data_IF_646343485292
#
_entry.id   IF_646343485292
#
_cell.length_a   1.000
_cell.length_b   1.000
_cell.length_c   1.000
_cell.angle_alpha   90.00
_cell.angle_beta   90.00
_cell.angle_gamma   90.00
#
_symmetry.space_group_name_H-M   'P 1'
#
loop_
_entity.id
_entity.type
_entity.pdbx_description
1 polymer ?
#
# COMPACT_ATOMS: atom_id res chain seq x y z
N UNK A 1 9.74 38.49 5.13
CA UNK A 1 8.41 38.60 5.71
C UNK A 1 9.60 37.86 6.96
N UNK A 2 10.10 37.95 7.86
CA UNK A 2 10.65 37.31 8.96
C UNK A 2 9.75 36.24 9.58
N UNK A 3 10.02 35.43 9.02
CA UNK A 3 9.11 33.87 10.45
C UNK A 3 9.53 34.06 11.54
N UNK A 4 9.15 34.99 12.71
CA UNK A 4 9.34 34.46 13.84
C UNK A 4 8.74 33.47 14.69
N UNK A 5 9.89 32.39 15.24
CA UNK A 5 9.36 31.14 15.87
C UNK A 5 9.02 31.61 17.03
N UNK A 6 7.84 31.88 17.61
CA UNK A 6 7.58 32.04 18.98
C UNK A 6 7.96 30.63 19.60
N UNK A 7 8.93 30.55 20.81
CA UNK A 7 9.30 28.87 21.43
C UNK A 7 9.08 29.57 22.48
N UNK A 8 7.41 28.63 23.30
CA UNK A 8 6.59 28.96 24.58
C UNK A 8 6.90 27.77 25.39
N UNK A 9 7.65 27.45 26.11
CA UNK A 9 8.43 26.63 27.11
C UNK A 9 9.88 26.06 26.95
N UNK A 10 10.81 26.19 27.72
CA UNK A 10 11.88 25.71 27.94
C UNK A 10 11.77 23.98 28.15
N UNK A 11 12.32 23.28 27.11
CA UNK A 11 12.55 22.02 26.94
C UNK A 11 13.36 21.59 27.67
N UNK A 12 13.72 20.77 29.16
CA UNK A 12 13.74 20.51 30.37
C UNK A 12 15.05 19.05 30.01
N UNK A 13 14.75 18.72 28.82
CA UNK A 13 15.83 17.57 28.17
C UNK A 13 16.04 18.05 26.69
N UNK A 14 17.10 17.14 26.42
CA UNK A 14 17.95 17.57 25.33
C UNK A 14 17.18 17.11 24.63
N UNK A 15 17.37 17.10 23.01
CA UNK A 15 16.58 17.27 21.80
C UNK A 15 17.07 15.12 21.36
N UNK A 16 15.89 14.02 21.82
CA UNK A 16 16.27 13.02 21.45
C UNK A 16 16.10 12.67 19.90
N UNK A 17 16.66 13.08 19.27
CA UNK A 17 16.99 12.55 17.66
C UNK A 17 16.70 11.40 17.59
N UNK A 18 16.81 10.30 18.50
CA UNK A 18 16.32 8.82 17.67
C UNK A 18 14.78 8.31 17.65
N UNK A 19 14.08 9.76 18.87
CA UNK A 19 12.41 9.74 18.63
C UNK A 19 12.20 9.98 17.54
N UNK A 20 12.44 11.54 17.31
CA UNK A 20 12.69 12.19 15.78
C UNK A 20 12.46 10.83 14.63
N UNK A 21 13.17 10.14 14.58
CA UNK A 21 13.59 8.88 13.66
C UNK A 21 12.55 7.75 13.54
N UNK A 22 12.16 7.56 14.92
CA UNK A 22 11.39 6.10 15.39
C UNK A 22 9.96 6.70 14.57
N UNK A 23 9.66 8.29 14.74
CA UNK A 23 8.52 8.74 14.58
C UNK A 23 8.36 8.57 12.69
N UNK A 24 9.50 8.78 12.11
CA UNK A 24 9.64 9.42 10.54
C UNK A 24 9.31 7.72 10.03
N UNK A 25 9.93 6.75 10.56
CA UNK A 25 9.51 4.95 10.50
C UNK A 25 8.81 4.80 10.53
N UNK A 26 7.45 4.98 11.95
CA UNK A 26 6.45 4.46 12.19
C UNK A 26 5.97 5.20 10.68
N UNK A 27 5.70 6.15 10.60
CA UNK A 27 5.29 7.73 9.56
C UNK A 27 5.06 6.69 7.87
N UNK A 28 6.29 6.17 7.37
CA UNK A 28 6.41 5.36 6.56
C UNK A 28 6.26 4.07 6.25
N UNK A 29 6.06 3.50 7.64
CA UNK A 29 5.35 2.25 7.56
C UNK A 29 3.82 2.32 7.12
N UNK A 30 3.32 3.65 7.68
CA UNK A 30 1.76 3.71 7.67
C UNK A 30 1.70 4.42 6.44
N UNK A 31 2.14 4.58 5.70
CA UNK A 31 2.28 5.34 4.20
C UNK A 31 2.61 4.16 3.50
N UNK A 32 2.95 2.98 3.52
CA UNK A 32 3.19 1.76 2.54
C UNK A 32 1.97 0.88 3.11
N UNK A 33 1.57 0.95 4.24
CA UNK A 33 0.64 0.16 4.73
C UNK A 33 -0.70 0.35 4.09
N UNK A 34 -0.77 1.97 3.66
CA UNK A 34 -2.11 2.39 2.50
C UNK A 34 -1.76 2.04 0.89
N UNK A 35 -0.55 2.20 0.88
CA UNK A 35 -0.30 2.23 -0.76
C UNK A 35 0.18 0.99 -1.14
N UNK A 36 0.77 -0.09 -0.76
CA UNK A 36 1.48 -1.27 -1.18
C UNK A 36 0.46 -2.42 -0.28
N UNK A 37 0.19 -3.24 -1.03
CA UNK A 37 0.10 -4.57 -0.96
C UNK A 37 0.85 -5.87 -0.32
N UNK A 38 1.95 -5.32 0.34
CA UNK A 38 3.11 -6.09 0.84
C UNK A 38 2.76 -6.95 2.19
N UNK A 39 2.99 -7.86 2.80
CA UNK A 39 2.81 -8.39 4.19
C UNK A 39 3.28 -7.87 5.15
N UNK A 40 2.70 -7.38 6.21
CA UNK A 40 3.11 -6.46 7.51
C UNK A 40 4.83 -7.05 7.86
N UNK A 41 4.77 -8.49 7.96
CA UNK A 41 6.54 -8.40 7.87
C UNK A 41 7.41 -7.73 6.98
N UNK A 42 7.20 -7.96 5.31
CA UNK A 42 8.08 -7.37 4.93
C UNK A 42 8.20 -5.70 4.75
N UNK A 43 7.04 -5.21 4.81
CA UNK A 43 6.92 -3.91 5.66
C UNK A 43 7.80 -3.41 6.69
N UNK A 44 7.73 -4.09 7.32
CA UNK A 44 8.42 -4.10 8.93
C UNK A 44 9.70 -4.32 8.77
N UNK A 45 10.31 -5.09 7.89
CA UNK A 45 11.68 -5.19 7.41
C UNK A 45 12.30 -4.36 6.37
N UNK A 46 12.04 -4.05 5.77
CA UNK A 46 12.43 -3.05 4.43
C UNK A 46 12.52 -1.08 5.68
N UNK A 47 11.43 -1.13 6.49
CA UNK A 47 11.18 0.12 7.40
C UNK A 47 12.43 -0.06 8.07
N UNK A 48 12.92 -0.91 8.91
CA UNK A 48 14.28 -1.17 9.83
C UNK A 48 15.45 -1.31 9.03
N UNK A 49 15.39 -1.52 8.02
CA UNK A 49 16.65 -2.45 7.51
C UNK A 49 17.70 -1.57 7.79
N UNK A 50 17.92 -0.52 7.14
CA UNK A 50 18.84 0.66 7.55
C UNK A 50 19.03 1.68 8.43
N UNK A 51 18.06 1.14 9.81
CA UNK A 51 18.07 2.01 10.96
C UNK A 51 19.04 1.53 12.13
N UNK A 52 19.74 3.03 12.47
CA UNK A 52 20.78 2.35 13.57
C UNK A 52 20.03 2.06 15.21
N UNK A 53 20.92 1.16 15.60
CA UNK A 53 20.28 0.60 16.19
C UNK A 53 19.77 1.18 17.86
N UNK A 54 20.52 2.95 18.31
CA UNK A 54 19.62 3.80 19.00
C UNK A 54 18.44 3.79 18.92
N UNK A 55 17.94 3.96 17.70
CA UNK A 55 16.52 3.88 16.87
C UNK A 55 15.70 3.02 16.85
N UNK A 56 16.16 1.28 16.75
CA UNK A 56 15.80 0.42 16.94
C UNK A 56 15.09 0.16 18.35
N UNK A 57 16.49 0.88 19.55
CA UNK A 57 15.67 0.55 21.06
C UNK A 57 14.34 1.26 21.20
N UNK A 58 14.35 2.13 20.71
CA UNK A 58 13.05 3.13 20.84
C UNK A 58 11.87 3.10 20.16
N UNK A 59 11.76 2.26 19.10
CA UNK A 59 10.99 1.83 18.79
C UNK A 59 10.11 1.27 19.06
N UNK A 60 8.45 0.64 19.43
CA UNK A 60 7.15 -0.04 19.87
C UNK A 60 7.98 -1.38 19.26
N UNK A 61 7.23 -2.39 20.26
CA UNK A 61 7.33 -3.70 19.61
C UNK A 61 6.68 -4.11 18.56
N UNK A 62 7.23 -5.05 18.17
CA UNK A 62 7.26 -5.67 16.90
C UNK A 62 5.81 -5.98 16.52
N UNK A 63 5.04 -6.54 17.08
CA UNK A 63 3.61 -6.77 17.42
C UNK A 63 2.41 -5.43 17.29
N UNK A 64 2.98 -4.29 17.92
CA UNK A 64 2.50 -3.13 18.08
C UNK A 64 2.39 -2.41 16.72
N UNK A 65 3.76 -2.66 15.98
CA UNK A 65 4.20 -2.26 14.38
C UNK A 65 3.08 -2.95 13.59
N UNK A 66 3.11 -4.06 13.75
CA UNK A 66 2.15 -4.90 13.00
C UNK A 66 0.77 -4.46 12.91
N UNK A 67 0.06 -4.02 14.21
CA UNK A 67 -0.68 -4.16 14.75
C UNK A 67 -1.20 -2.91 14.15
N UNK A 68 -0.37 -1.59 13.93
CA UNK A 68 -0.59 -0.50 13.24
C UNK A 68 -0.58 -0.74 11.99
N UNK A 69 -0.04 -1.37 11.12
CA UNK A 69 -0.17 -1.51 9.80
C UNK A 69 -1.49 -1.85 9.18
N UNK A 70 -2.03 -3.38 9.87
CA UNK A 70 -3.56 -3.75 9.92
C UNK A 70 -4.58 -2.70 9.95
N UNK A 71 -4.30 -1.68 11.28
CA UNK A 71 -5.24 -0.67 11.56
C UNK A 71 -5.68 0.40 10.28
N UNK A 72 -4.27 0.74 10.04
CA UNK A 72 -4.33 1.28 8.89
C UNK A 72 -4.91 1.00 7.30
N UNK A 73 -4.48 0.21 7.09
CA UNK A 73 -5.59 -1.04 6.04
C UNK A 73 -6.94 -0.82 6.43
N UNK A 74 -7.52 -1.77 7.72
CA UNK A 74 -8.90 -1.48 7.99
C UNK A 74 -9.41 -0.34 7.67
N UNK A 75 -8.66 0.66 8.12
CA UNK A 75 -9.29 1.98 8.07
C UNK A 75 -9.19 2.99 6.72
N UNK A 76 -8.10 2.48 5.65
CA UNK A 76 -8.50 2.48 4.55
C UNK A 76 -9.28 1.81 3.46
N UNK A 77 -10.13 1.10 3.82
CA UNK A 77 -11.27 0.51 2.95
C UNK A 77 -10.53 -1.01 3.27
N UNK A 78 -9.55 -2.02 3.97
CA UNK A 78 -9.01 -3.24 3.99
C UNK A 78 -8.60 -3.74 2.85
N UNK A 79 -7.98 -4.69 2.28
CA UNK A 79 -8.22 -5.99 1.83
C UNK A 79 -9.37 -6.12 1.82
N UNK A 80 -10.27 -6.47 0.66
CA UNK A 80 -11.43 -6.84 0.59
C UNK A 80 -11.46 -8.55 1.37
N UNK A 81 -12.63 -8.99 1.89
CA UNK A 81 -12.61 -10.12 2.57
C UNK A 81 -12.42 -11.14 1.15
N UNK A 82 -11.21 -11.87 1.75
CA UNK A 82 -10.74 -13.43 0.63
C UNK A 82 -12.85 -13.53 0.04
N UNK A 83 -12.82 -13.36 -1.32
CA UNK A 83 -14.04 -13.96 -1.52
C UNK A 83 -13.99 -15.10 -1.38
N UNK A 84 -14.97 -15.95 -0.73
CA UNK A 84 -15.64 -17.03 -0.68
C UNK A 84 -15.80 -17.89 -1.88
N UNK A 85 -16.41 -16.91 -2.60
CA UNK A 85 -17.19 -18.04 -3.92
C UNK A 85 -16.41 -16.89 -5.39
N UNK A 86 -16.52 -17.63 -6.20
CA UNK A 86 -15.63 -16.61 -7.52
C UNK A 86 -16.98 -15.63 -7.82
N UNK A 87 -18.37 -15.74 -7.59
CA UNK A 87 -19.27 -15.20 -7.63
C UNK A 87 -19.31 -13.40 -6.70
N UNK A 88 -18.06 -13.93 -5.25
CA UNK A 88 -17.76 -12.89 -4.73
C UNK A 88 -17.06 -11.88 -5.27
N UNK A 89 -16.27 -12.15 -6.35
CA UNK A 89 -14.83 -11.66 -6.37
C UNK A 89 -15.40 -10.20 -7.40
N UNK A 90 -15.91 -9.35 -7.14
CA UNK A 90 -15.78 -7.74 -7.22
C UNK A 90 -14.36 -7.22 -7.50
N UNK A 91 -14.10 -7.17 -8.72
CA UNK A 91 -12.78 -6.28 -9.24
C UNK A 91 -13.03 -4.80 -9.30
N UNK A 92 -12.35 -3.95 -7.79
CA UNK A 92 -12.04 -2.55 -8.14
C UNK A 92 -11.55 -1.74 -10.04
N UNK A 93 -12.08 -0.94 -10.09
CA UNK A 93 -11.46 0.09 -11.04
C UNK A 93 -10.16 -0.14 -11.63
N UNK A 94 -9.09 0.04 -10.02
CA UNK A 94 -7.75 0.32 -10.71
C UNK A 94 -7.60 -1.59 -10.58
N UNK A 95 -7.77 -2.25 -11.06
CA UNK A 95 -6.94 -3.83 -11.40
C UNK A 95 -7.68 -4.19 -12.98
N UNK A 96 -8.64 -2.95 -13.25
CA UNK A 96 -9.29 -3.01 -14.72
C UNK A 96 -8.47 -2.09 -15.77
N UNK A 97 -7.52 -1.52 -15.27
CA UNK A 97 -6.68 -0.17 -16.15
C UNK A 97 -5.75 -0.58 -15.55
N UNK A 98 -4.62 -0.25 -16.39
CA UNK A 98 -2.66 0.16 -16.25
C UNK A 98 -2.31 1.28 -17.01
N UNK A 99 -1.82 1.59 -16.78
CA UNK A 99 -0.68 3.19 -16.89
C UNK A 99 0.39 2.75 -17.41
N UNK A 100 0.10 3.23 -18.74
CA UNK A 100 1.21 3.09 -20.38
C UNK A 100 1.05 4.41 -20.57
N UNK A 101 2.39 4.85 -20.48
CA UNK A 101 2.94 5.94 -20.98
C UNK A 101 2.15 7.17 -20.07
N UNK A 102 1.68 7.01 -18.69
CA UNK A 102 0.79 8.19 -18.16
C UNK A 102 -0.18 8.29 -18.35
N UNK A 103 -1.13 6.94 -19.05
CA UNK A 103 -2.43 7.41 -19.61
C UNK A 103 -3.07 6.00 -18.87
N UNK A 104 -3.99 6.33 -18.48
CA UNK A 104 -4.81 4.95 -18.01
C UNK A 104 -5.29 4.37 -19.52
N UNK A 105 -5.37 3.25 -19.57
CA UNK A 105 -5.60 1.69 -21.04
C UNK A 105 -6.36 1.22 -20.24
N UNK A 106 -7.65 0.16 -20.82
CA UNK A 106 -7.94 -0.49 -20.27
C UNK A 106 -6.99 -1.96 -19.99
N UNK A 107 -6.85 -2.88 -18.92
CA UNK A 107 -6.09 -4.10 -18.96
C UNK A 107 -7.10 -5.05 -18.90
N UNK A 108 -8.22 -5.10 -18.26
CA UNK A 108 -9.57 -6.45 -18.15
C UNK A 108 -10.28 -6.06 -19.56
N UNK A 109 -9.72 -7.05 -20.31
CA UNK A 109 -10.31 -6.97 -21.39
C UNK A 109 -11.69 -7.92 -21.97
N UNK A 110 -11.85 -8.76 -20.92
CA UNK A 110 -12.50 -9.80 -20.92
C UNK A 110 -13.30 -10.39 -19.75
N UNK A 111 -14.59 -10.91 -19.33
CA UNK A 111 -15.19 -10.97 -18.43
C UNK A 111 -16.07 -11.87 -18.37
N UNK A 112 -16.10 -13.17 -18.33
CA UNK A 112 -17.51 -14.19 -18.87
C UNK A 112 -17.98 -13.89 -17.54
N UNK A 113 -18.24 -13.43 -16.52
CA UNK A 113 -19.02 -13.72 -15.57
C UNK A 113 -20.22 -12.26 -15.85
N UNK A 114 -20.34 -11.57 -17.20
CA UNK A 114 -21.04 -11.19 -17.43
C UNK A 114 -22.44 -11.66 -18.39
N UNK A 115 -21.85 -12.97 -18.90
CA UNK A 115 -22.27 -13.99 -20.18
C UNK A 115 -23.07 -14.87 -19.44
N UNK A 116 -23.11 -15.21 -18.09
CA UNK A 116 -23.92 -16.59 -17.31
C UNK A 116 -23.58 -17.78 -17.58
N UNK A 117 -22.34 -17.95 -18.03
CA UNK A 117 -21.88 -19.17 -18.49
C UNK A 117 -21.19 -19.99 -17.52
N UNK A 118 -20.69 -21.28 -17.57
CA UNK A 118 -20.33 -22.11 -16.49
C UNK A 118 -18.92 -21.89 -16.27
N UNK A 119 -17.96 -21.62 -15.40
CA UNK A 119 -16.75 -21.31 -15.45
C UNK A 119 -16.28 -19.59 -15.47
N UNK A 120 -15.42 -18.92 -14.36
CA UNK A 120 -15.28 -17.30 -14.71
C UNK A 120 -13.63 -17.21 -15.20
N UNK A 121 -13.80 -17.11 -16.75
CA UNK A 121 -12.95 -16.69 -17.15
C UNK A 121 -12.67 -15.13 -17.38
N UNK A 122 -11.45 -14.49 -16.84
CA UNK A 122 -10.98 -13.04 -17.04
C UNK A 122 -10.07 -12.97 -17.82
N UNK A 123 -10.07 -12.72 -18.99
CA UNK A 123 -8.68 -12.34 -19.69
C UNK A 123 -8.02 -10.53 -19.66
N UNK A 124 -7.12 -10.96 -19.12
CA UNK A 124 -5.61 -9.38 -19.25
C UNK A 124 -4.94 -9.15 -19.98
N UNK A 125 -5.17 -8.24 -20.57
CA UNK A 125 -4.51 -7.78 -21.86
C UNK A 125 -4.22 -6.48 -22.36
N UNK A 126 -3.78 -6.06 -23.32
CA UNK A 126 -3.07 -4.88 -23.50
C UNK A 126 -4.16 -4.73 -25.11
N UNK A 127 -4.81 -3.57 -25.58
CA UNK A 127 -5.10 -3.42 -26.91
C UNK A 127 -4.54 -3.33 -28.26
N UNK A 128 -3.06 -3.33 -27.95
CA UNK A 128 -2.19 -3.55 -28.56
C UNK A 128 -1.60 -5.48 -28.84
N UNK A 129 -1.63 -5.91 -27.53
CA UNK A 129 -1.24 -7.32 -28.01
C UNK A 129 -2.39 -8.02 -28.44
N UNK A 130 -4.04 -7.72 -28.10
CA UNK A 130 -4.81 -8.21 -29.24
C UNK A 130 -4.59 -8.10 -30.69
N UNK A 131 -4.06 -6.71 -31.07
CA UNK A 131 -4.07 -6.03 -32.27
C UNK A 131 -2.88 -6.87 -32.52
N UNK A 132 -1.83 -7.54 -32.29
CA UNK A 132 -0.54 -8.45 -32.49
C UNK A 132 -1.00 -9.71 -33.15
N UNK A 133 -2.01 -9.93 -31.74
CA UNK A 133 -2.63 -11.45 -32.12
C UNK A 133 -3.04 -11.48 -33.64
N UNK A 134 -4.26 -10.43 -33.72
CA UNK A 134 -4.77 -10.56 -35.03
C UNK A 134 -4.17 -10.43 -36.17
N UNK A 135 -3.30 -9.45 -35.86
CA UNK A 135 -1.84 -9.43 -37.54
C UNK A 135 -1.68 -10.98 -37.48
N UNK A 136 -1.38 -12.15 -36.26
CA UNK A 136 -0.59 -13.03 -36.44
C UNK A 136 -1.31 -14.68 -37.35
#
# INVERSE_FOLDING_TARGET
MNNVKKTVTTHDHAAQAARSEAIRIIDEMKHWAATTQELPQQILSTAVQNTHANVLAVLPRKESLKRTIRNVRNQNGGASPLPNTLADLIFPQKYKEIMVDGNAQPFLMYDSDQMMLPGHVLIFTTPDNLRILAES
#
